data_IF_036739158061
#
_entry.id   IF_036739158061
#
_cell.length_a   1.000
_cell.length_b   1.000
_cell.length_c   1.000
_cell.angle_alpha   90.00
_cell.angle_beta   90.00
_cell.angle_gamma   90.00
#
_symmetry.space_group_name_H-M   'P 1'
#
loop_
_entity.id
_entity.type
_entity.pdbx_description
1 polymer ?
#
# COMPACT_ATOMS: atom_id res chain seq x y z
N UNK A 1 -19.23 15.26 -1.04
CA UNK A 1 -17.80 14.32 -1.33
C UNK A 1 -16.16 14.89 -0.80
N UNK A 2 -16.32 16.35 -0.92
CA UNK A 2 -14.94 16.67 0.00
C UNK A 2 -14.38 16.44 1.22
N UNK A 3 -15.46 16.29 2.19
CA UNK A 3 -15.12 16.15 3.24
C UNK A 3 -14.14 14.64 3.91
N UNK A 4 -14.46 13.99 3.18
CA UNK A 4 -13.41 12.80 3.27
C UNK A 4 -12.16 12.49 2.25
N UNK A 5 -11.95 13.22 1.28
CA UNK A 5 -11.01 13.94 0.71
C UNK A 5 -9.99 15.03 1.29
N UNK A 6 -10.72 15.00 1.98
CA UNK A 6 -9.61 16.35 2.93
C UNK A 6 -9.33 15.91 3.97
N UNK A 7 -10.15 14.91 4.75
CA UNK A 7 -9.62 13.85 5.84
C UNK A 7 -8.51 12.81 5.58
N UNK A 8 -8.27 12.58 4.31
CA UNK A 8 -7.50 11.49 3.61
C UNK A 8 -6.55 12.34 3.89
N UNK A 9 -6.34 13.28 2.72
CA UNK A 9 -5.16 14.09 2.52
C UNK A 9 -5.05 15.04 3.91
N UNK A 10 -5.51 15.07 5.07
CA UNK A 10 -5.05 15.99 6.20
C UNK A 10 -4.18 14.74 7.35
N UNK A 11 -5.01 13.36 6.67
CA UNK A 11 -4.84 11.71 7.35
C UNK A 11 -3.12 11.76 6.66
N UNK A 12 -3.09 11.52 5.55
CA UNK A 12 -1.49 11.60 5.00
C UNK A 12 -0.70 12.33 5.19
N UNK A 13 -0.62 13.74 5.76
CA UNK A 13 -0.06 15.05 5.82
C UNK A 13 0.38 14.55 7.49
N UNK A 14 -0.14 13.54 8.38
CA UNK A 14 -0.32 13.41 9.39
C UNK A 14 0.87 12.82 9.98
N UNK A 15 1.86 12.63 11.20
CA UNK A 15 2.83 11.79 11.28
C UNK A 15 2.49 10.11 10.90
N UNK A 16 0.96 10.24 12.01
CA UNK A 16 0.52 8.80 11.59
C UNK A 16 0.75 8.52 10.51
N UNK A 17 0.22 9.10 9.33
CA UNK A 17 -0.03 8.68 7.93
C UNK A 17 1.18 8.53 7.08
N UNK A 18 1.92 9.68 7.30
CA UNK A 18 3.34 9.44 6.89
C UNK A 18 3.74 8.41 7.35
N UNK A 19 3.80 7.63 8.46
CA UNK A 19 4.77 6.28 9.05
C UNK A 19 4.24 5.03 8.22
N UNK A 20 2.14 5.02 8.02
CA UNK A 20 1.93 4.08 7.07
C UNK A 20 2.72 4.09 5.72
N UNK A 21 2.02 5.37 5.09
CA UNK A 21 2.85 5.23 3.95
C UNK A 21 4.55 4.82 3.46
N UNK A 22 5.32 5.18 4.47
CA UNK A 22 6.64 4.89 4.73
C UNK A 22 6.76 3.10 4.68
N UNK A 23 5.91 3.06 5.45
CA UNK A 23 6.08 1.45 5.93
C UNK A 23 5.49 0.51 4.89
N UNK A 24 4.50 1.05 4.30
CA UNK A 24 4.05 0.50 2.79
C UNK A 24 5.11 0.90 1.86
N UNK A 25 5.53 1.74 1.80
CA UNK A 25 6.44 2.23 0.42
C UNK A 25 8.05 1.30 1.06
N UNK A 26 8.00 1.27 1.91
CA UNK A 26 9.46 -0.50 2.67
C UNK A 26 8.91 -1.63 1.82
N UNK A 27 7.80 -2.05 2.21
CA UNK A 27 7.34 -3.11 2.13
C UNK A 27 6.70 -3.04 0.80
N UNK A 28 6.42 -2.15 -0.36
CA UNK A 28 6.55 -2.53 -1.61
C UNK A 28 8.13 -2.14 -2.60
N UNK A 29 9.34 -1.35 -1.17
CA UNK A 29 10.45 -0.68 -2.18
C UNK A 29 11.12 -2.53 -2.09
N UNK A 30 10.85 -3.68 -1.17
CA UNK A 30 11.42 -4.93 -1.13
C UNK A 30 11.17 -6.23 -2.48
N UNK A 31 12.22 -5.66 -2.93
CA UNK A 31 12.07 -7.02 -3.91
C UNK A 31 11.56 -8.18 -3.62
N UNK A 32 12.15 -8.73 -2.48
CA UNK A 32 11.46 -9.78 -1.79
C UNK A 32 10.06 -9.92 -1.85
N UNK A 33 9.43 -8.61 -1.08
CA UNK A 33 8.05 -8.90 -0.72
C UNK A 33 7.33 -8.92 -2.34
N UNK A 34 7.73 -7.95 -3.28
CA UNK A 34 7.51 -7.67 -4.55
C UNK A 34 7.37 -9.50 -5.38
N UNK A 35 8.53 -10.56 -4.88
CA UNK A 35 7.96 -11.35 -5.89
C UNK A 35 7.10 -12.71 -5.06
N UNK A 36 7.21 -12.22 -4.03
CA UNK A 36 6.10 -13.74 -2.49
C UNK A 36 4.73 -12.80 -3.38
N UNK A 37 4.30 -11.65 -3.81
CA UNK A 37 3.39 -10.62 -3.82
C UNK A 37 2.83 -11.41 -5.36
N UNK A 38 3.60 -11.29 -6.53
CA UNK A 38 3.55 -11.37 -7.68
C UNK A 38 3.41 -13.00 -7.96
N UNK A 39 4.42 -14.12 -6.86
CA UNK A 39 4.18 -15.29 -7.20
C UNK A 39 2.49 -15.62 -6.49
N UNK A 40 1.84 -14.80 -5.09
CA UNK A 40 0.65 -15.03 -4.51
C UNK A 40 0.02 -14.37 -5.90
N UNK A 41 0.00 -13.42 -6.54
CA UNK A 41 -0.71 -12.81 -7.69
C UNK A 41 -0.70 -13.57 -8.87
N UNK A 42 0.09 -14.51 -9.09
CA UNK A 42 0.45 -15.74 -10.34
C UNK A 42 -0.57 -16.85 -10.08
N UNK A 43 -0.78 -17.29 -8.47
CA UNK A 43 -2.03 -18.61 -8.52
C UNK A 43 -3.07 -18.16 -8.14
N UNK A 44 -3.45 -17.06 -7.53
CA UNK A 44 -4.66 -16.20 -7.83
C UNK A 44 -5.06 -16.03 -9.30
N UNK A 45 -4.12 -15.47 -9.63
CA UNK A 45 -4.88 -15.54 -11.37
C UNK A 45 -5.32 -16.80 -12.20
N UNK A 46 -4.08 -17.85 -11.74
CA UNK A 46 -4.26 -19.54 -12.55
C UNK A 46 -5.21 -20.05 -12.03
N UNK A 47 -5.94 -19.33 -11.29
CA UNK A 47 -6.93 -20.05 -10.43
C UNK A 47 -8.86 -19.68 -11.10
N UNK A 48 -8.59 -19.09 -12.12
CA UNK A 48 -9.42 -18.88 -13.48
C UNK A 48 -9.74 -20.14 -14.16
#
# INVERSE_FOLDING_TARGET
>A
MSRLLDRITRFTRSPQGRRTIDSARRAAADPRKRAQARSLLGRLRGRR
#
